data_IF_288633321446
#
_entry.id   IF_288633321446
#
_cell.length_a   1.000
_cell.length_b   1.000
_cell.length_c   1.000
_cell.angle_alpha   90.00
_cell.angle_beta   90.00
_cell.angle_gamma   90.00
#
_symmetry.space_group_name_H-M   'P 1'
#
loop_
_entity.id
_entity.type
_entity.pdbx_description
1 polymer ?
#
# COMPACT_ATOMS: atom_id res chain seq x y z
N UNK A 1 -9.72 -6.61 -14.39
CA UNK A 1 -11.16 -5.72 -14.17
C UNK A 1 -11.59 -5.60 -15.83
N UNK A 2 -12.88 -5.39 -15.82
CA UNK A 2 -13.50 -5.52 -17.27
C UNK A 2 -13.40 -3.76 -17.42
N UNK A 3 -12.96 -3.63 -18.49
CA UNK A 3 -13.22 -2.07 -19.40
C UNK A 3 -14.46 -1.99 -20.29
N UNK A 4 -14.68 -0.86 -20.14
CA UNK A 4 -16.27 -0.25 -20.88
C UNK A 4 -16.36 -0.88 -22.24
N UNK A 5 -15.24 -1.11 -23.13
CA UNK A 5 -15.29 -1.95 -24.29
C UNK A 5 -15.62 -3.78 -24.15
N UNK A 6 -16.12 -4.27 -22.85
CA UNK A 6 -16.27 -5.60 -22.60
C UNK A 6 -15.14 -6.25 -22.22
N UNK A 7 -13.77 -5.82 -22.92
CA UNK A 7 -12.70 -6.75 -22.69
C UNK A 7 -12.33 -6.95 -21.00
N UNK A 8 -11.63 -7.71 -20.66
CA UNK A 8 -10.92 -7.81 -19.22
C UNK A 8 -9.21 -7.46 -19.45
N UNK A 9 -8.94 -6.66 -18.62
CA UNK A 9 -7.31 -6.35 -18.37
C UNK A 9 -6.99 -6.54 -16.66
N UNK A 10 -5.66 -7.00 -16.42
CA UNK A 10 -4.93 -7.37 -15.69
C UNK A 10 -3.48 -7.09 -15.72
N UNK A 11 -2.80 -5.87 -14.51
CA UNK A 11 -1.22 -5.82 -14.50
C UNK A 11 -1.07 -6.77 -13.40
N UNK A 12 0.13 -7.07 -13.65
CA UNK A 12 0.74 -8.18 -12.67
C UNK A 12 2.59 -7.75 -12.78
N UNK A 13 2.89 -7.96 -11.69
CA UNK A 13 4.22 -8.01 -11.34
C UNK A 13 4.54 -9.45 -11.42
N UNK A 14 5.43 -9.14 -12.58
CA UNK A 14 6.61 -10.30 -13.40
C UNK A 14 7.82 -10.34 -12.60
N UNK A 15 8.23 -11.59 -11.64
CA UNK A 15 9.59 -11.70 -11.43
C UNK A 15 10.37 -12.82 -12.52
N UNK A 16 11.24 -12.45 -13.65
CA UNK A 16 11.87 -13.03 -13.96
C UNK A 16 12.79 -12.69 -15.57
N UNK A 17 13.61 -13.02 -15.97
CA UNK A 17 14.82 -13.01 -17.00
C UNK A 17 14.13 -12.44 -17.75
N UNK A 18 15.45 -11.20 -17.83
CA UNK A 18 15.60 -10.01 -18.43
C UNK A 18 16.43 -8.88 -17.59
N UNK A 19 16.70 -9.17 -16.38
CA UNK A 19 17.72 -8.14 -15.45
C UNK A 19 19.08 -8.99 -15.29
N UNK A 20 19.57 -8.37 -17.12
CA UNK A 20 21.17 -9.02 -17.29
C UNK A 20 21.67 -7.64 -17.23
N UNK A 21 21.47 -6.45 -16.65
CA UNK A 21 21.67 -4.85 -16.52
C UNK A 21 21.97 -5.02 -15.35
N UNK A 22 23.21 -4.16 -15.23
CA UNK A 22 23.85 -3.68 -13.42
C UNK A 22 22.91 -3.80 -12.14
N UNK A 23 21.97 -3.04 -12.90
CA UNK A 23 20.52 -2.97 -12.00
C UNK A 23 19.39 -3.36 -12.01
N UNK A 24 19.31 -3.79 -10.69
CA UNK A 24 17.64 -5.07 -10.41
C UNK A 24 16.67 -3.91 -10.18
N UNK A 25 15.41 -4.38 -11.77
CA UNK A 25 14.96 -4.02 -11.98
C UNK A 25 13.41 -4.88 -12.11
N UNK A 26 12.30 -4.41 -11.63
CA UNK A 26 11.15 -5.35 -11.88
C UNK A 26 10.86 -5.01 -12.60
N UNK A 27 9.51 -5.70 -13.23
CA UNK A 27 8.92 -5.04 -14.28
C UNK A 27 7.17 -5.72 -14.15
N UNK A 28 6.72 -5.53 -14.60
CA UNK A 28 5.18 -5.54 -14.59
C UNK A 28 4.40 -6.26 -16.10
N UNK A 29 3.96 -7.02 -16.43
CA UNK A 29 3.14 -7.87 -17.46
C UNK A 29 1.60 -6.52 -17.20
N UNK A 30 1.07 -6.56 -19.02
CA UNK A 30 -0.13 -6.71 -18.96
C UNK A 30 -0.73 -7.97 -19.94
N UNK A 31 -2.17 -8.12 -19.19
CA UNK A 31 -2.65 -9.16 -20.31
C UNK A 31 -4.21 -8.88 -20.65
N UNK A 32 -4.67 -9.13 -21.40
CA UNK A 32 -6.04 -8.85 -21.61
C UNK A 32 -7.00 -9.86 -21.64
N UNK A 33 -8.07 -10.05 -21.72
CA UNK A 33 -9.19 -11.40 -22.01
C UNK A 33 -10.29 -11.01 -22.58
N UNK A 34 -10.90 -11.77 -23.08
CA UNK A 34 -12.58 -11.53 -23.51
C UNK A 34 -13.23 -11.96 -22.75
N UNK A 35 -12.96 -13.10 -22.00
CA UNK A 35 -13.81 -14.03 -20.82
C UNK A 35 -13.46 -13.81 -19.32
N UNK A 36 -12.44 -13.19 -19.49
CA UNK A 36 -11.83 -13.18 -17.79
C UNK A 36 -10.86 -14.57 -17.89
N UNK A 37 -11.00 -15.31 -18.40
CA UNK A 37 -10.67 -16.84 -18.19
C UNK A 37 -8.80 -16.89 -19.06
N UNK A 38 -9.05 -16.88 -20.31
CA UNK A 38 -8.06 -17.23 -21.38
C UNK A 38 -7.85 -15.84 -21.19
N UNK A 39 -6.38 -15.71 -21.04
CA UNK A 39 -5.29 -14.34 -21.09
C UNK A 39 -4.53 -14.68 -22.09
N UNK A 40 -4.19 -13.04 -22.65
CA UNK A 40 -3.45 -12.72 -23.65
C UNK A 40 -2.87 -11.63 -23.65
N UNK A 41 -1.05 -12.09 -23.16
CA UNK A 41 -0.04 -11.15 -22.88
C UNK A 41 0.12 -9.65 -23.85
N UNK A 42 0.11 -8.75 -23.53
CA UNK A 42 0.02 -7.54 -24.58
C UNK A 42 1.75 -6.37 -24.03
N UNK A 43 2.46 -7.55 -24.90
CA UNK A 43 3.92 -7.28 -24.36
C UNK A 43 4.48 -5.60 -24.96
N UNK A 44 3.97 -5.12 -25.45
CA UNK A 44 3.68 -3.43 -26.02
C UNK A 44 3.61 -2.64 -24.86
N UNK A 45 2.59 -3.00 -23.54
CA UNK A 45 2.07 -2.36 -22.77
C UNK A 45 2.94 -2.81 -21.41
N UNK A 46 3.59 -3.94 -21.37
CA UNK A 46 4.53 -4.00 -20.38
C UNK A 46 5.40 -2.91 -19.85
N UNK A 47 5.52 -2.43 -18.72
CA UNK A 47 6.36 -1.44 -18.00
C UNK A 47 7.30 -1.73 -16.62
N UNK A 48 8.32 -1.04 -16.49
CA UNK A 48 9.47 -1.48 -15.61
C UNK A 48 10.24 -1.64 -16.08
N UNK A 49 12.00 -2.22 -15.49
CA UNK A 49 13.00 -2.63 -15.68
C UNK A 49 13.89 -1.03 -16.03
N UNK A 50 13.38 0.06 -16.76
CA UNK A 50 14.31 1.49 -16.19
C UNK A 50 14.16 2.29 -14.68
N UNK A 51 12.44 1.82 -14.45
CA UNK A 51 11.94 1.95 -13.28
C UNK A 51 11.26 1.38 -12.39
N UNK A 52 12.35 0.68 -11.66
CA UNK A 52 11.37 -0.68 -10.57
C UNK A 52 10.23 -0.71 -9.99
N UNK A 53 9.12 -1.67 -10.84
CA UNK A 53 7.88 -1.93 -10.46
C UNK A 53 7.90 -2.84 -8.66
N UNK A 54 8.50 -1.75 -7.46
CA UNK A 54 8.24 -2.22 -6.03
C UNK A 54 7.76 -3.89 -5.83
N UNK A 55 6.02 -3.62 -5.78
CA UNK A 55 5.14 -4.39 -5.55
C UNK A 55 4.23 -4.25 -5.47
N UNK A 56 3.14 -5.34 -6.29
CA UNK A 56 1.80 -5.26 -6.35
C UNK A 56 1.00 -4.09 -6.99
N UNK A 57 1.32 -3.74 -8.65
CA UNK A 57 0.53 -2.77 -9.06
C UNK A 57 -0.71 -3.24 -8.87
N UNK A 58 -1.74 -2.32 -9.19
CA UNK A 58 -3.40 -2.12 -8.95
C UNK A 58 -4.05 -1.45 -10.28
N UNK A 59 -4.41 -1.64 -10.46
CA UNK A 59 -5.86 -1.13 -11.49
C UNK A 59 -7.51 -1.11 -11.31
N UNK A 60 -7.65 -0.06 -10.92
CA UNK A 60 -9.25 0.10 -10.39
C UNK A 60 -9.66 0.91 -11.67
N UNK A 61 -11.43 0.94 -11.06
CA UNK A 61 -12.39 2.04 -12.04
C UNK A 61 -12.91 2.82 -11.38
N UNK A 62 -12.88 4.30 -11.61
CA UNK A 62 -13.38 4.93 -10.76
C UNK A 62 -14.65 5.18 -11.26
N UNK A 63 -15.00 6.18 -10.34
CA UNK A 63 -16.63 6.50 -10.80
C UNK A 63 -17.24 7.55 -11.87
N UNK A 64 -15.47 8.13 -12.63
CA UNK A 64 -15.89 8.30 -13.77
C UNK A 64 -15.42 7.42 -15.00
N UNK A 65 -15.19 6.47 -14.84
CA UNK A 65 -15.49 5.09 -15.44
C UNK A 65 -14.05 5.27 -16.29
N UNK A 66 -12.86 6.02 -15.60
CA UNK A 66 -11.70 5.13 -16.04
C UNK A 66 -10.94 4.53 -15.24
N UNK A 67 -10.05 4.13 -16.00
CA UNK A 67 -8.79 3.23 -14.96
C UNK A 67 -7.77 3.50 -14.29
N UNK A 68 -7.68 4.00 -13.17
CA UNK A 68 -6.36 4.38 -12.04
C UNK A 68 -5.81 2.96 -12.83
N UNK A 69 -4.65 3.34 -12.80
CA UNK A 69 -3.54 2.26 -12.41
C UNK A 69 -2.18 2.59 -11.61
N UNK A 70 -2.02 2.25 -11.03
CA UNK A 70 -1.36 2.17 -9.87
C UNK A 70 -0.06 1.35 -9.42
N UNK A 71 1.00 1.79 -9.64
CA UNK A 71 2.68 0.94 -9.24
C UNK A 71 3.39 1.42 -8.07
N UNK A 72 3.71 0.68 -6.99
CA UNK A 72 5.13 1.55 -6.12
C UNK A 72 6.16 1.50 -7.00
N UNK A 73 6.62 2.49 -7.32
CA UNK A 73 8.50 2.90 -7.90
C UNK A 73 9.10 3.92 -6.41
N UNK A 74 10.55 3.76 -7.14
CA UNK A 74 11.41 4.44 -5.83
C UNK A 74 11.52 5.56 -5.48
N UNK A 75 10.20 6.50 -6.05
CA UNK A 75 10.28 7.57 -5.44
C UNK A 75 9.09 7.42 -4.94
N UNK A 76 7.61 6.70 -5.02
CA UNK A 76 6.43 6.99 -4.98
C UNK A 76 5.61 5.99 -5.50
N UNK A 77 4.23 6.06 -4.70
CA UNK A 77 3.27 5.57 -6.13
C UNK A 77 2.96 6.06 -7.20
N UNK A 78 3.37 5.55 -8.11
CA UNK A 78 2.88 6.32 -9.54
C UNK A 78 1.42 5.84 -9.83
N UNK A 79 0.76 6.87 -9.83
CA UNK A 79 -0.79 6.47 -10.93
C UNK A 79 -0.43 7.20 -12.22
N UNK A 80 -1.34 6.23 -13.11
CA UNK A 80 -1.98 6.91 -13.88
C UNK A 80 -3.14 6.93 -14.46
N UNK A 81 -4.02 7.70 -15.25
CA UNK A 81 -5.50 7.69 -15.52
C UNK A 81 -5.79 7.71 -16.70
N UNK A 82 -6.93 6.59 -17.59
CA UNK A 82 -6.63 6.44 -19.08
C UNK A 82 -8.02 5.56 -18.73
N UNK A 83 -8.05 5.18 -20.00
CA UNK A 83 -9.41 4.40 -20.28
C UNK A 83 -9.07 3.04 -20.51
N UNK A 84 -8.34 2.38 -19.71
CA UNK A 84 -7.34 0.94 -20.07
C UNK A 84 -6.13 0.68 -21.01
N UNK A 85 -6.13 1.67 -22.04
CA UNK A 85 -5.12 1.38 -23.11
C UNK A 85 -4.25 2.52 -23.40
N UNK A 86 -4.76 3.68 -22.93
CA UNK A 86 -4.13 5.06 -23.07
C UNK A 86 -4.16 5.68 -22.05
N UNK A 87 -2.89 6.41 -21.23
CA UNK A 87 -3.16 6.75 -20.15
C UNK A 87 -2.35 8.23 -20.24
N UNK A 88 -2.92 9.28 -19.31
CA UNK A 88 -2.35 10.53 -19.64
C UNK A 88 -1.15 10.66 -18.24
N UNK A 89 -0.66 11.87 -18.22
CA UNK A 89 1.01 11.93 -17.78
C UNK A 89 0.51 11.06 -16.00
N UNK A 90 2.03 11.25 -15.66
CA UNK A 90 1.73 10.33 -14.11
C UNK A 90 1.28 11.01 -13.23
N UNK A 91 0.96 10.94 -11.52
CA UNK A 91 0.70 11.33 -10.28
C UNK A 91 1.29 10.65 -9.85
N UNK A 92 2.35 11.07 -8.87
CA UNK A 92 3.57 10.69 -7.79
C UNK A 92 2.55 10.87 -6.55
N UNK A 93 2.44 9.54 -5.96
CA UNK A 93 1.64 9.64 -4.15
C UNK A 93 3.12 9.39 -3.69
N UNK A 94 2.79 9.54 -2.02
CA UNK A 94 3.85 9.23 -1.43
C UNK A 94 4.10 7.71 -1.26
N UNK A 95 5.55 7.32 -1.43
CA UNK A 95 5.83 6.24 -1.27
C UNK A 95 5.01 4.89 -0.71
N UNK A 96 4.74 4.04 -0.81
CA UNK A 96 3.93 3.41 -0.07
C UNK A 96 4.01 2.11 -1.10
N UNK A 97 4.04 0.71 -0.44
CA UNK A 97 4.19 -0.65 -0.77
C UNK A 97 2.20 -1.01 -1.54
N UNK A 98 2.06 -1.81 -1.99
CA UNK A 98 0.60 -2.37 -2.30
C UNK A 98 -0.55 -1.27 -2.06
N UNK A 99 -0.44 -0.30 -3.32
CA UNK A 99 -1.45 0.31 -3.27
C UNK A 99 -2.92 -0.17 -3.51
N UNK A 100 -3.81 0.08 -3.47
CA UNK A 100 -5.28 -0.28 -3.22
C UNK A 100 -6.49 0.78 -3.29
N UNK A 101 -7.37 0.54 -3.43
CA UNK A 101 -8.56 1.59 -3.28
C UNK A 101 -9.92 1.15 -3.58
N UNK A 102 -10.35 1.96 -2.73
CA UNK A 102 -11.89 1.80 -1.86
C UNK A 102 -12.73 3.18 -2.50
N UNK A 103 -13.73 2.72 -2.78
CA UNK A 103 -15.00 4.06 -3.00
C UNK A 103 -15.96 3.30 -2.09
N UNK A 104 -16.38 4.02 -1.16
CA UNK A 104 -17.40 4.37 -0.10
C UNK A 104 -18.89 4.55 -0.68
N UNK A 105 -19.86 4.14 -0.13
CA UNK A 105 -21.01 4.24 -0.67
C UNK A 105 -21.30 5.78 -0.43
N UNK A 106 -20.94 6.30 0.08
CA UNK A 106 -21.13 7.79 0.77
C UNK A 106 -20.74 8.65 -0.13
N UNK A 107 -19.84 8.24 -1.27
CA UNK A 107 -19.00 8.84 -1.75
C UNK A 107 -17.68 9.43 -1.25
N UNK A 108 -17.25 9.01 -0.02
CA UNK A 108 -15.77 9.06 0.18
C UNK A 108 -14.97 8.03 -0.10
N UNK A 109 -13.73 8.70 -0.88
CA UNK A 109 -12.56 7.99 -1.62
C UNK A 109 -11.61 7.42 -0.44
N UNK A 110 -11.44 6.21 -0.80
CA UNK A 110 -10.33 6.01 0.04
C UNK A 110 -9.11 5.17 -0.77
N UNK A 111 -7.70 5.60 -0.71
CA UNK A 111 -6.21 5.09 -1.04
C UNK A 111 -5.64 4.56 0.28
N UNK A 112 -5.81 2.72 0.29
CA UNK A 112 -5.60 1.98 0.79
C UNK A 112 -4.08 1.43 0.41
N UNK A 113 -2.61 1.58 1.13
CA UNK A 113 -1.80 1.47 1.35
C UNK A 113 -0.73 0.61 2.10
N UNK A 114 -0.42 -0.45 1.41
CA UNK A 114 -0.09 -1.74 2.36
C UNK A 114 1.12 -1.88 2.34
N UNK A 115 2.40 -2.02 3.33
CA UNK A 115 3.55 -2.25 3.40
C UNK A 115 3.07 -3.96 4.43
N UNK A 116 2.94 -4.75 3.56
CA UNK A 116 2.71 -6.34 4.38
C UNK A 116 4.15 -6.56 4.73
N UNK A 117 5.05 -5.76 5.19
CA UNK A 117 6.21 -6.79 5.69
C UNK A 117 6.32 -7.59 7.00
N UNK A 118 5.66 -8.33 7.18
CA UNK A 118 4.71 -9.25 8.02
C UNK A 118 6.16 -9.28 9.23
N UNK A 119 7.52 -9.08 8.92
CA UNK A 119 8.54 -8.47 9.72
C UNK A 119 8.55 -7.71 10.59
N UNK A 120 8.14 -6.16 10.26
CA UNK A 120 8.43 -4.99 10.77
C UNK A 120 7.44 -4.75 11.16
N UNK A 121 6.12 -4.73 11.62
CA UNK A 121 4.74 -4.27 11.90
C UNK A 121 4.56 -3.48 10.52
N UNK A 122 3.20 -4.03 9.77
CA UNK A 122 2.38 -3.39 8.54
C UNK A 122 1.98 -2.45 8.93
N UNK A 123 1.83 -1.47 8.04
CA UNK A 123 1.25 0.00 7.47
C UNK A 123 -0.11 -0.10 6.68
N UNK A 124 -1.11 0.19 7.34
CA UNK A 124 -2.49 0.20 6.64
C UNK A 124 -3.35 1.36 6.84
N UNK A 125 -3.03 2.27 5.27
CA UNK A 125 -3.15 3.81 5.33
C UNK A 125 -4.51 3.60 4.69
N UNK A 126 -5.59 4.19 5.76
CA UNK A 126 -7.00 4.55 4.78
C UNK A 126 -6.99 6.22 4.92
N UNK A 127 -6.85 6.62 3.86
CA UNK A 127 -6.33 8.07 3.51
C UNK A 127 -8.00 8.49 2.64
N UNK A 128 -8.58 9.33 3.25
CA UNK A 128 -9.44 10.29 2.49
C UNK A 128 -8.78 10.39 0.92
N UNK A 129 -8.87 10.33 0.01
CA UNK A 129 -7.92 10.75 -1.00
C UNK A 129 -7.49 11.90 -1.35
N UNK A 130 -6.25 12.05 -1.02
CA UNK A 130 -5.32 13.39 -1.40
C UNK A 130 -5.36 14.40 -1.00
N UNK A 131 -5.56 15.27 0.42
CA UNK A 131 -5.26 16.36 0.74
C UNK A 131 -4.77 16.15 1.80
N UNK A 132 -4.50 15.13 2.07
CA UNK A 132 -2.70 15.20 3.29
C UNK A 132 -1.52 13.84 2.73
N UNK A 133 -0.33 15.06 2.52
CA UNK A 133 0.91 14.04 2.48
C UNK A 133 1.28 13.46 3.32
N UNK A 134 0.64 12.33 3.90
CA UNK A 134 1.32 11.41 5.03
C UNK A 134 2.42 10.58 4.71
N UNK A 135 3.76 10.31 4.94
CA UNK A 135 4.69 9.36 5.10
C UNK A 135 4.85 8.72 6.31
N UNK A 136 4.64 7.58 5.91
CA UNK A 136 4.50 5.99 7.32
C UNK A 136 5.72 5.44 7.08
N UNK A 137 7.08 5.42 7.88
CA UNK A 137 8.48 4.89 7.94
C UNK A 137 8.70 3.72 9.01
N UNK A 138 8.35 2.41 8.57
CA UNK A 138 8.75 1.49 9.84
C UNK A 138 10.41 1.76 9.85
N UNK A 139 10.38 2.05 11.28
CA UNK A 139 11.79 2.18 11.44
C UNK A 139 12.12 0.82 12.46
N UNK A 140 11.73 0.13 12.81
CA UNK A 140 12.32 -1.31 12.97
C UNK A 140 12.33 -2.51 11.90
N UNK A 141 13.69 -2.76 11.48
CA UNK A 141 14.33 -3.56 10.64
C UNK A 141 13.26 -5.15 10.90
N UNK A 142 13.47 -6.16 10.01
CA UNK A 142 12.42 -7.50 10.40
C UNK A 142 13.88 -8.20 11.11
N UNK A 143 12.97 -9.20 11.85
CA UNK A 143 13.84 -9.57 13.09
C UNK A 143 14.77 -10.57 12.58
N UNK A 144 15.88 -11.20 13.13
CA UNK A 144 16.01 -12.53 13.05
C UNK A 144 15.28 -13.62 13.18
N UNK A 145 15.13 -15.00 12.16
CA UNK A 145 14.21 -15.76 12.91
C UNK A 145 14.33 -16.06 14.03
N UNK A 146 13.18 -16.36 14.49
CA UNK A 146 12.40 -16.98 15.97
C UNK A 146 12.67 -15.46 17.01
N UNK A 147 12.90 -14.26 16.82
CA UNK A 147 12.80 -13.96 18.16
C UNK A 147 11.29 -13.07 19.21
N UNK A 148 11.47 -13.03 20.27
CA UNK A 148 10.06 -13.00 21.16
C UNK A 148 8.86 -12.08 20.41
N UNK A 149 7.97 -12.84 20.61
CA UNK A 149 6.76 -12.21 20.76
C UNK A 149 6.34 -10.27 20.90
N UNK A 150 6.93 -10.24 21.83
CA UNK A 150 6.71 -8.82 22.54
C UNK A 150 7.60 -7.74 22.32
N UNK A 151 7.94 -7.58 21.23
CA UNK A 151 8.74 -6.76 20.49
C UNK A 151 8.27 -5.65 20.67
N UNK A 152 9.13 -4.57 21.02
CA UNK A 152 9.09 -2.94 20.30
C UNK A 152 8.33 -2.70 18.60
N UNK A 153 7.57 -2.25 18.47
CA UNK A 153 7.08 -1.99 16.80
C UNK A 153 7.44 -0.12 17.08
N UNK A 154 8.16 0.18 16.10
CA UNK A 154 8.51 1.81 16.01
C UNK A 154 7.58 2.17 14.51
N UNK A 155 7.10 3.25 14.23
CA UNK A 155 6.96 3.95 13.34
C UNK A 155 7.28 5.09 13.32
N UNK A 156 7.36 6.16 12.15
CA UNK A 156 7.37 7.07 11.94
C UNK A 156 6.78 7.91 11.18
N UNK A 157 5.59 8.67 11.65
CA UNK A 157 4.08 8.94 10.74
C UNK A 157 4.61 10.74 10.86
N UNK A 158 4.71 10.99 9.51
CA UNK A 158 5.12 12.47 9.05
C UNK A 158 3.78 13.26 8.41
N UNK A 159 2.96 14.60 8.58
CA UNK A 159 2.10 15.26 7.83
C UNK A 159 0.96 14.57 8.67
N UNK A 160 0.85 13.88 10.13
CA UNK A 160 -0.43 13.43 10.74
C UNK A 160 -0.37 14.28 12.38
N UNK A 161 -1.45 14.28 13.00
CA UNK A 161 -1.75 14.91 14.40
C UNK A 161 -1.71 13.43 14.71
N UNK A 162 -1.45 13.32 16.53
CA UNK A 162 -1.74 11.97 16.73
C UNK A 162 -3.18 11.63 17.11
N UNK A 163 -3.66 12.59 16.90
CA UNK A 163 -5.64 11.88 17.33
C UNK A 163 -5.85 11.71 15.88
N UNK A 164 -5.15 11.64 14.59
CA UNK A 164 -5.23 10.89 13.36
C UNK A 164 -4.37 9.67 13.17
N UNK A 165 -3.87 9.20 14.19
CA UNK A 165 -3.23 7.71 14.44
C UNK A 165 -3.61 7.02 15.54
N UNK A 166 -3.69 5.91 14.97
CA UNK A 166 -3.98 4.13 16.26
C UNK A 166 -3.04 3.29 15.65
N UNK A 167 -2.91 2.56 16.51
CA UNK A 167 -2.30 1.64 16.28
C UNK A 167 -3.58 0.10 16.50
N UNK A 168 -3.79 -1.05 15.54
CA UNK A 168 -4.65 -1.84 15.47
C UNK A 168 -3.98 -3.50 15.27
N UNK A 169 -4.49 -3.98 16.42
CA UNK A 169 -3.91 -5.66 15.88
C UNK A 169 -5.48 -5.86 15.00
N UNK A 170 -4.94 -6.65 13.83
CA UNK A 170 -5.45 -6.67 12.97
C UNK A 170 -6.34 -8.39 13.22
N UNK A 171 -5.61 -9.13 13.53
CA UNK A 171 -5.86 -10.47 14.18
C UNK A 171 -6.92 -10.18 15.19
N UNK A 172 -7.00 -9.88 16.10
CA UNK A 172 -7.85 -9.67 16.94
C UNK A 172 -9.39 -8.46 16.60
N UNK A 173 -9.02 -7.90 15.75
CA UNK A 173 -9.51 -6.37 15.56
C UNK A 173 -10.29 -5.73 16.72
N UNK A 174 -8.89 -5.24 17.02
CA UNK A 174 -8.85 -4.51 18.40
C UNK A 174 -8.05 -3.30 18.24
N UNK A 175 -7.58 -2.59 18.97
CA UNK A 175 -6.65 -1.21 19.54
C UNK A 175 -5.86 -2.02 20.18
N UNK A 176 -4.41 -2.04 20.04
CA UNK A 176 -3.45 -2.31 20.54
C UNK A 176 -3.43 -1.74 22.05
N UNK A 177 -4.07 -0.63 22.11
CA UNK A 177 -4.05 0.13 24.05
C UNK A 177 -5.00 -0.29 24.25
N UNK A 178 -6.27 -1.20 23.31
CA UNK A 178 -6.87 -1.93 24.82
C UNK A 178 -6.98 -3.10 24.97
N UNK A 179 -5.80 -3.57 24.29
CA UNK A 179 -5.35 -5.42 24.95
C UNK A 179 -4.59 -5.43 26.05
N UNK A 180 -4.59 -5.94 27.02
CA UNK A 180 -4.27 -6.21 28.51
C UNK A 180 -2.21 -6.53 28.09
N UNK A 181 -1.75 -5.56 28.99
CA UNK A 181 -0.10 -5.04 29.28
C UNK A 181 -0.28 -5.38 27.43
N UNK A 182 -0.52 -4.52 26.75
CA UNK A 182 -0.05 -3.63 25.83
C UNK A 182 0.50 -2.35 25.56
N UNK A 183 1.13 -2.08 25.02
CA UNK A 183 1.51 0.05 25.01
C UNK A 183 1.21 0.69 23.86
N UNK A 184 0.97 1.52 24.16
CA UNK A 184 0.89 2.61 22.47
C UNK A 184 1.40 3.86 23.17
N UNK A 185 2.31 4.40 23.05
CA UNK A 185 3.19 5.68 23.24
C UNK A 185 3.32 6.63 21.74
N UNK A 186 2.99 7.82 21.70
CA UNK A 186 3.21 8.87 20.67
C UNK A 186 3.85 9.95 20.94
N UNK A 187 5.08 10.33 20.60
CA UNK A 187 5.43 11.54 20.77
C UNK A 187 5.70 12.43 18.85
N UNK A 188 5.66 13.65 19.34
CA UNK A 188 5.49 14.37 17.97
C UNK A 188 7.27 15.58 18.25
N UNK A 189 7.68 15.17 17.33
CA UNK A 189 9.03 15.75 16.93
C UNK A 189 9.17 17.03 15.97
N UNK A 190 9.35 17.95 15.76
CA UNK A 190 9.28 18.34 14.23
C UNK A 190 8.19 18.69 13.25
N UNK A 191 7.59 17.75 13.60
CA UNK A 191 6.09 17.33 12.72
C UNK A 191 6.16 16.38 12.42
N UNK A 192 6.91 15.51 12.99
CA UNK A 192 7.10 13.94 12.60
C UNK A 192 6.52 13.19 13.84
N UNK A 193 5.47 12.08 14.22
CA UNK A 193 4.88 11.26 14.94
C UNK A 193 5.66 10.17 15.05
N UNK A 194 6.58 9.91 16.07
CA UNK A 194 7.08 8.41 16.61
C UNK A 194 5.88 7.63 17.69
N UNK A 195 5.75 7.05 16.51
CA UNK A 195 4.77 5.79 17.36
C UNK A 195 5.13 4.24 17.43
N UNK A 196 5.16 4.11 18.77
CA UNK A 196 5.98 2.96 19.57
C UNK A 196 4.96 2.02 20.13
N UNK A 197 4.82 0.97 20.16
CA UNK A 197 3.45 0.06 20.55
C UNK A 197 4.50 -1.57 20.70
N UNK A 198 3.98 -2.55 21.97
CA UNK A 198 4.20 -3.40 21.85
C UNK A 198 2.68 -4.10 22.37
N UNK A 199 2.40 -5.33 21.70
CA UNK A 199 1.26 -5.87 22.09
C UNK A 199 1.67 -7.45 22.59
N UNK A 200 1.05 -8.18 23.88
CA UNK A 200 2.06 -9.46 24.26
C UNK A 200 0.50 -10.83 23.77
N UNK A 201 -0.12 -10.10 23.07
CA UNK A 201 -1.73 -11.26 22.22
C UNK A 201 -1.26 -11.88 21.30
N UNK A 202 -0.29 -11.35 20.53
CA UNK A 202 0.45 -11.56 19.06
C UNK A 202 1.14 -11.63 18.25
N UNK A 203 1.67 -12.13 17.60
CA UNK A 203 2.73 -11.90 16.48
C UNK A 203 2.20 -10.60 15.70
N UNK A 204 3.77 -10.02 15.66
CA UNK A 204 3.73 -8.55 14.84
C UNK A 204 3.13 -8.25 13.31
N UNK A 205 3.31 -9.33 12.79
CA UNK A 205 2.41 -9.54 11.63
C UNK A 205 0.91 -8.72 11.89
N UNK A 206 0.33 -8.80 12.91
CA UNK A 206 -0.80 -8.38 13.21
C UNK A 206 -1.06 -7.03 13.50
N UNK A 207 0.05 -6.23 14.26
CA UNK A 207 0.22 -4.96 14.63
C UNK A 207 0.04 -4.28 13.43
N UNK A 208 -0.81 -3.16 13.07
CA UNK A 208 -0.78 -2.04 12.33
C UNK A 208 -0.94 -0.67 12.52
N UNK A 209 0.01 0.44 12.05
CA UNK A 209 -0.67 1.66 12.47
C UNK A 209 -1.61 1.93 11.62
N UNK A 210 -2.65 2.84 11.70
CA UNK A 210 -3.68 3.37 10.81
C UNK A 210 -3.16 4.97 11.08
N UNK A 211 -3.56 6.05 10.17
CA UNK A 211 -3.10 7.27 10.09
C UNK A 211 -4.24 7.79 8.92
N UNK A 212 -4.86 8.83 9.58
CA UNK A 212 -5.90 9.70 9.00
C UNK A 212 -6.72 10.19 9.83
N UNK A 213 -7.60 10.90 9.74
CA UNK A 213 -8.79 11.45 10.36
C UNK A 213 -10.00 10.40 10.82
N UNK A 214 -10.27 9.36 9.41
CA UNK A 214 -11.45 8.26 9.36
C UNK A 214 -11.05 7.52 10.42
N UNK A 215 -9.66 6.71 10.45
CA UNK A 215 -9.14 5.47 10.90
C UNK A 215 -9.73 4.45 10.65
N UNK A 216 -10.52 4.50 9.24
CA UNK A 216 -11.30 3.33 9.44
C UNK A 216 -10.38 2.09 8.99
N UNK A 217 -10.89 0.75 9.19
CA UNK A 217 -10.75 -0.78 8.53
C UNK A 217 -11.56 -1.34 7.82
N UNK A 218 -10.47 -1.45 6.32
CA UNK A 218 -12.14 -1.85 5.21
C UNK A 218 -11.77 -3.88 5.65
#
# INVERSE_FOLDING_TARGET
>A
MKLADGTWLLHAQGFGIGNTGPTFARWACVATSPDGKTWTPVQSRSYGGTIDVETNPNIYMNKSGKVEWMWPGGSGVETKIGDGTTYGDAITYPKAGDPERLDLADGTELFAMGGFDSRGGGAIIFAKRVSNSYVITPVSSAPATGSSPNRLLTWSVKGAAITDISVMNLCLNKKVSEISGATVTMTTSNGVVTVVATDPANDHSCVSVLVGPEKILG
#
